data_IF_492345782128
#
_entry.id   IF_492345782128
#
_cell.length_a   1.000
_cell.length_b   1.000
_cell.length_c   1.000
_cell.angle_alpha   90.00
_cell.angle_beta   90.00
_cell.angle_gamma   90.00
#
_symmetry.space_group_name_H-M   'P 1'
#
loop_
_entity.id
_entity.type
_entity.pdbx_description
1 polymer ?
#
# COMPACT_ATOMS: atom_id res chain seq x y z
N UNK A 1 -7.39 -7.77 -29.04
CA UNK A 1 -7.59 -7.24 -28.22
C UNK A 1 -8.57 -6.25 -28.15
N UNK A 2 -9.43 -6.06 -26.88
CA UNK A 2 -10.41 -5.32 -26.56
C UNK A 2 -9.70 -4.28 -25.54
N UNK A 3 -9.38 -3.01 -25.52
CA UNK A 3 -9.14 -1.62 -24.69
C UNK A 3 -10.27 -1.46 -24.45
N UNK A 4 -10.75 -1.59 -23.11
CA UNK A 4 -11.69 -0.83 -22.46
C UNK A 4 -11.59 -0.22 -20.69
N UNK A 5 -12.07 0.79 -21.49
CA UNK A 5 -11.97 1.82 -19.77
C UNK A 5 -10.95 3.05 -19.63
N UNK A 6 -11.03 4.07 -19.39
CA UNK A 6 -12.36 5.03 -19.44
C UNK A 6 -11.78 6.26 -19.29
N UNK A 7 -12.69 7.20 -19.83
CA UNK A 7 -12.45 8.62 -19.94
C UNK A 7 -12.35 9.09 -18.31
N UNK A 8 -11.76 9.51 -17.81
CA UNK A 8 -12.04 10.42 -16.58
C UNK A 8 -12.43 11.89 -16.69
N UNK A 9 -13.72 12.28 -16.51
CA UNK A 9 -14.12 13.37 -16.32
C UNK A 9 -14.36 13.66 -14.89
N UNK A 10 -13.22 14.61 -14.23
CA UNK A 10 -13.46 15.55 -12.89
C UNK A 10 -14.20 16.07 -12.33
N UNK A 11 -15.51 16.17 -12.35
CA UNK A 11 -16.41 17.18 -11.40
C UNK A 11 -16.69 16.56 -10.06
N UNK A 12 -16.27 17.27 -9.50
CA UNK A 12 -17.02 17.29 -7.97
C UNK A 12 -16.37 18.21 -6.74
N UNK A 13 -16.95 19.50 -6.93
CA UNK A 13 -16.07 20.34 -5.57
C UNK A 13 -16.98 19.90 -4.11
N UNK A 14 -15.82 20.07 -3.27
CA UNK A 14 -16.13 19.72 -1.83
C UNK A 14 -14.42 20.02 -1.45
N UNK A 15 -14.88 21.24 -0.66
CA UNK A 15 -13.46 21.52 0.00
C UNK A 15 -12.56 21.04 1.28
N UNK A 16 -11.48 20.68 0.95
CA UNK A 16 -10.66 20.56 2.05
C UNK A 16 -9.18 20.85 1.89
N UNK A 17 -8.25 22.29 1.98
CA UNK A 17 -7.20 22.38 1.64
C UNK A 17 -6.00 21.84 2.86
N UNK A 18 -5.26 21.13 2.45
CA UNK A 18 -4.26 20.02 2.71
C UNK A 18 -2.94 19.72 1.69
N UNK A 19 -2.58 21.04 1.07
CA UNK A 19 -1.23 20.59 1.08
C UNK A 19 -0.99 19.70 -0.28
N UNK A 20 -1.52 20.36 -1.66
CA UNK A 20 -0.67 19.61 -2.97
C UNK A 20 0.47 19.38 -3.46
N UNK A 21 1.42 18.86 -3.05
CA UNK A 21 2.36 18.21 -3.28
C UNK A 21 1.98 17.45 -5.00
N UNK A 22 2.65 18.15 -6.46
CA UNK A 22 2.57 18.00 -7.73
C UNK A 22 1.78 16.81 -8.45
N UNK A 23 2.13 15.51 -7.72
CA UNK A 23 1.62 14.10 -7.51
C UNK A 23 0.58 13.66 -6.99
N UNK A 24 -0.34 14.49 -5.99
CA UNK A 24 -1.10 13.94 -4.91
C UNK A 24 -2.56 13.12 -5.57
N UNK A 25 -2.59 12.28 -6.14
CA UNK A 25 -2.55 11.33 -7.19
C UNK A 25 -4.21 10.97 -6.06
N UNK A 26 -5.52 12.00 -6.36
CA UNK A 26 -6.50 11.64 -5.49
C UNK A 26 -6.94 10.68 -5.58
N UNK A 27 -6.89 9.42 -5.04
CA UNK A 27 -7.85 8.43 -4.89
C UNK A 27 -9.58 8.06 -5.12
N UNK A 28 -9.72 7.33 -5.88
CA UNK A 28 -11.54 7.34 -5.61
C UNK A 28 -11.94 6.93 -4.36
N UNK A 29 -12.81 6.71 -3.72
CA UNK A 29 -13.56 6.44 -2.37
C UNK A 29 -13.17 4.89 -2.65
N UNK A 30 -13.45 4.38 -3.62
CA UNK A 30 -13.21 2.55 -3.89
C UNK A 30 -11.32 2.20 -3.53
N UNK A 31 -10.85 2.79 -4.52
CA UNK A 31 -9.33 2.81 -4.08
C UNK A 31 -9.15 3.27 -2.13
N UNK A 32 -9.58 4.19 -2.12
CA UNK A 32 -8.86 4.46 -0.61
C UNK A 32 -9.46 3.40 0.48
N UNK A 33 -10.58 2.70 0.18
CA UNK A 33 -10.99 1.68 0.92
C UNK A 33 -10.50 0.43 0.86
N UNK A 34 -9.92 0.24 -0.15
CA UNK A 34 -9.07 -0.93 -0.92
C UNK A 34 -7.38 -0.74 -0.17
N UNK A 35 -7.08 0.19 -0.11
CA UNK A 35 -5.68 0.69 0.19
C UNK A 35 -6.23 0.14 2.18
N UNK A 36 -6.75 1.05 2.65
CA UNK A 36 -7.44 0.61 4.18
C UNK A 36 -7.46 -0.53 4.77
N UNK A 37 -8.00 -1.64 3.46
CA UNK A 37 -8.40 -3.04 3.96
C UNK A 37 -6.96 -3.69 4.01
N UNK A 38 -6.13 -3.09 2.89
CA UNK A 38 -4.58 -4.11 2.64
C UNK A 38 -3.75 -3.36 3.72
N UNK A 39 -3.80 -1.99 4.42
CA UNK A 39 -3.07 -1.65 5.67
C UNK A 39 -3.65 -2.73 6.89
N UNK A 40 -5.25 -3.06 7.28
CA UNK A 40 -5.40 -3.85 7.79
C UNK A 40 -5.07 -4.98 7.90
N UNK A 41 -5.17 -5.30 7.27
CA UNK A 41 -4.29 -6.85 6.77
C UNK A 41 -3.04 -7.18 7.27
N UNK A 42 -1.80 -5.97 7.03
CA UNK A 42 -0.75 -5.38 7.16
C UNK A 42 -0.18 -6.02 8.83
N UNK A 43 -1.25 -4.82 9.67
CA UNK A 43 -1.33 -4.60 10.48
C UNK A 43 -1.77 -5.72 11.96
N UNK A 44 -2.31 -7.06 11.16
CA UNK A 44 -2.58 -7.83 12.08
C UNK A 44 -1.35 -9.05 11.35
N UNK A 45 -0.92 -9.25 10.63
CA UNK A 45 0.24 -9.73 10.13
C UNK A 45 1.49 -10.30 11.29
N UNK A 46 2.01 -11.29 11.39
CA UNK A 46 3.33 -11.44 12.28
C UNK A 46 4.67 -10.51 11.40
N UNK A 47 4.71 -10.42 10.34
CA UNK A 47 5.26 -9.63 9.38
C UNK A 47 5.36 -8.41 10.34
N UNK A 48 4.43 -7.44 10.78
CA UNK A 48 4.37 -6.54 10.77
C UNK A 48 4.63 -6.19 12.75
N UNK A 49 4.14 -7.31 13.71
CA UNK A 49 4.34 -7.28 14.45
C UNK A 49 6.35 -7.14 14.72
N UNK A 50 6.93 -8.43 14.01
CA UNK A 50 8.09 -8.25 13.82
C UNK A 50 8.85 -6.72 13.53
N UNK A 51 8.31 -6.30 12.64
CA UNK A 51 8.69 -4.98 11.87
C UNK A 51 8.83 -4.01 13.16
N UNK A 52 7.54 -3.66 13.92
CA UNK A 52 7.30 -3.23 14.72
C UNK A 52 8.47 -3.20 16.07
N UNK A 53 8.50 -4.56 16.40
CA UNK A 53 9.24 -5.04 17.44
C UNK A 53 11.10 -4.64 17.25
N UNK A 54 11.56 -3.91 15.99
CA UNK A 54 12.47 -3.47 16.05
C UNK A 54 12.85 -1.67 15.83
N UNK A 55 13.92 -1.49 16.48
CA UNK A 55 14.51 -0.08 16.90
C UNK A 55 14.61 0.57 15.79
N UNK A 56 15.02 -0.07 14.25
CA UNK A 56 15.10 0.21 12.87
C UNK A 56 13.87 0.60 12.14
N UNK A 57 14.16 0.60 11.09
CA UNK A 57 13.20 0.00 9.75
C UNK A 57 13.79 -0.43 9.26
N UNK A 58 12.86 -1.82 8.21
CA UNK A 58 13.57 -2.27 7.20
C UNK A 58 13.41 -1.78 6.08
N UNK A 59 14.49 -2.05 5.08
CA UNK A 59 14.70 -2.05 3.64
C UNK A 59 13.43 -3.16 3.05
N UNK A 60 13.10 -2.42 1.72
CA UNK A 60 12.55 -2.96 0.69
C UNK A 60 12.52 -4.55 0.72
N UNK A 61 14.22 -4.76 0.63
CA UNK A 61 14.05 -6.32 0.51
C UNK A 61 13.87 -6.84 1.57
N UNK A 62 14.29 -6.43 3.19
CA UNK A 62 13.76 -7.32 4.38
C UNK A 62 12.47 -7.00 4.20
N UNK A 63 11.42 -6.41 3.82
CA UNK A 63 10.20 -6.41 3.74
C UNK A 63 9.84 -7.60 2.89
N UNK A 64 10.29 -7.92 1.69
CA UNK A 64 9.98 -8.92 1.21
C UNK A 64 10.09 -10.05 1.37
N UNK A 65 11.41 -10.25 1.82
CA UNK A 65 12.15 -11.33 2.65
C UNK A 65 11.22 -11.61 3.52
N UNK A 66 10.42 -11.02 4.74
CA UNK A 66 9.58 -11.38 5.63
C UNK A 66 8.18 -11.30 5.35
N UNK A 67 8.01 -11.02 3.97
CA UNK A 67 6.65 -11.62 3.39
C UNK A 67 6.46 -12.46 3.09
N UNK A 68 7.15 -12.84 2.20
CA UNK A 68 7.82 -14.72 1.72
C UNK A 68 7.96 -15.57 2.63
N UNK A 69 8.17 -15.53 3.64
CA UNK A 69 8.66 -16.42 5.07
C UNK A 69 6.88 -16.53 5.61
N UNK A 70 6.28 -15.15 5.68
CA UNK A 70 4.75 -15.43 6.10
C UNK A 70 4.16 -16.48 5.53
N UNK A 71 4.37 -15.88 3.83
CA UNK A 71 3.44 -16.76 3.12
C UNK A 71 4.02 -18.31 2.87
N UNK A 72 5.11 -18.91 3.79
CA UNK A 72 5.64 -19.91 4.02
C UNK A 72 6.40 -20.29 2.81
N UNK A 73 7.23 -19.30 2.01
CA UNK A 73 7.91 -19.50 0.81
C UNK A 73 9.65 -19.65 1.67
N UNK A 74 10.36 -20.10 0.71
CA UNK A 74 11.98 -19.98 1.21
C UNK A 74 12.54 -19.30 0.69
N UNK A 75 13.29 -18.15 1.30
CA UNK A 75 14.45 -17.04 0.70
C UNK A 75 15.80 -17.35 0.36
N UNK A 76 16.23 -17.22 -0.53
CA UNK A 76 17.77 -17.28 -0.67
C UNK A 76 18.31 -15.89 -1.00
N UNK A 77 19.25 -15.34 0.14
CA UNK A 77 19.62 -14.07 0.60
C UNK A 77 21.36 -14.43 -0.48
N UNK A 78 21.99 -13.11 -1.01
CA UNK A 78 23.17 -13.21 -1.73
C UNK A 78 24.09 -12.35 -1.05
#
# INVERSE_FOLDING_TARGET
>A
MSHLSQKKDCKNKSSNPTDCNENDVVLSPSQRFAAFKNTMKHEHSMASKFERSLSFELDDFQLEAIDALENGNNVLVA
#
